data_IF_743311240688
#
_entry.id   IF_743311240688
#
_cell.length_a   1.000
_cell.length_b   1.000
_cell.length_c   1.000
_cell.angle_alpha   90.00
_cell.angle_beta   90.00
_cell.angle_gamma   90.00
#
_symmetry.space_group_name_H-M   'P 1'
#
loop_
_entity.id
_entity.type
_entity.pdbx_description
1 polymer ?
#
# COMPACT_ATOMS: atom_id res chain seq x y z
N UNK A 1 -12.51 -40.13 -46.27
CA UNK A 1 -11.79 -38.60 -46.39
C UNK A 1 -12.63 -37.17 -46.25
N UNK A 2 -12.28 -36.86 -44.32
CA UNK A 2 -12.49 -35.51 -44.03
C UNK A 2 -12.06 -34.52 -45.22
N UNK A 3 -12.54 -33.46 -45.82
CA UNK A 3 -12.00 -32.36 -46.60
C UNK A 3 -11.48 -31.98 -45.94
N UNK A 4 -10.12 -31.48 -46.46
CA UNK A 4 -9.22 -30.56 -45.16
C UNK A 4 -9.80 -29.27 -45.36
N UNK A 5 -9.75 -28.52 -44.62
CA UNK A 5 -10.24 -27.10 -43.91
C UNK A 5 -9.10 -26.56 -43.70
N UNK A 6 -8.53 -25.45 -44.52
CA UNK A 6 -7.93 -24.67 -44.09
C UNK A 6 -7.67 -23.69 -42.86
N UNK A 7 -9.10 -23.26 -43.06
CA UNK A 7 -9.79 -22.68 -41.44
C UNK A 7 -9.51 -23.11 -39.93
N UNK A 8 -9.03 -24.67 -39.88
CA UNK A 8 -9.12 -25.25 -39.15
C UNK A 8 -7.52 -25.19 -38.32
N UNK A 9 -6.41 -24.97 -39.04
CA UNK A 9 -5.44 -25.07 -39.03
C UNK A 9 -4.71 -24.12 -37.71
N UNK A 10 -4.86 -24.48 -36.68
CA UNK A 10 -4.44 -23.08 -35.47
C UNK A 10 -3.05 -23.60 -35.04
N UNK A 11 -2.02 -22.74 -34.44
CA UNK A 11 -1.16 -22.96 -33.56
C UNK A 11 -1.73 -22.26 -32.35
N UNK A 12 -1.47 -22.70 -31.55
CA UNK A 12 -1.46 -21.89 -30.09
C UNK A 12 -0.25 -21.65 -29.26
N UNK A 13 -0.12 -20.04 -28.67
CA UNK A 13 0.85 -20.11 -27.82
C UNK A 13 1.03 -19.25 -27.07
N UNK A 14 1.91 -19.08 -26.10
CA UNK A 14 1.54 -17.81 -24.59
C UNK A 14 2.75 -17.03 -24.92
N UNK A 15 2.82 -16.23 -24.73
CA UNK A 15 3.66 -14.60 -24.81
C UNK A 15 3.96 -14.66 -22.85
N UNK A 16 4.59 -14.02 -22.29
CA UNK A 16 5.03 -13.68 -21.36
C UNK A 16 6.25 -12.41 -21.14
N UNK A 17 5.74 -11.08 -20.24
CA UNK A 17 6.74 -10.35 -20.12
C UNK A 17 6.74 -10.09 -18.89
N UNK A 18 7.66 -9.54 -18.12
CA UNK A 18 8.28 -9.13 -17.14
C UNK A 18 8.93 -7.52 -17.18
N UNK A 19 8.44 -6.72 -16.19
CA UNK A 19 9.14 -5.80 -16.09
C UNK A 19 9.69 -5.66 -14.44
N UNK A 20 10.49 -4.37 -14.30
CA UNK A 20 11.15 -4.09 -12.69
C UNK A 20 11.12 -2.54 -12.67
N UNK A 21 10.87 -1.80 -11.47
CA UNK A 21 10.16 -0.62 -11.11
C UNK A 21 10.46 -0.02 -10.20
N UNK A 22 11.64 0.67 -9.95
CA UNK A 22 11.12 1.69 -8.40
C UNK A 22 10.19 1.95 -7.82
N UNK A 23 9.34 2.09 -6.63
CA UNK A 23 8.09 2.51 -6.27
C UNK A 23 8.59 4.25 -6.21
N UNK A 24 7.67 4.97 -7.30
CA UNK A 24 7.16 6.57 -6.45
C UNK A 24 6.11 6.55 -5.70
N UNK A 25 5.54 5.79 -4.85
CA UNK A 25 4.35 6.30 -4.34
C UNK A 25 4.76 5.88 -2.76
N UNK A 26 4.77 6.53 -1.94
CA UNK A 26 4.73 6.45 -0.04
C UNK A 26 3.24 6.16 0.43
N UNK A 27 2.90 5.05 0.95
CA UNK A 27 1.70 5.82 1.82
C UNK A 27 2.05 4.96 2.97
N UNK A 28 1.75 6.07 4.00
CA UNK A 28 1.61 6.21 5.55
C UNK A 28 0.80 6.03 6.41
N UNK A 29 0.36 5.39 7.00
CA UNK A 29 -0.93 4.46 8.26
C UNK A 29 -0.03 5.25 9.22
N UNK A 30 -0.99 6.11 9.98
CA UNK A 30 -0.65 7.18 10.81
C UNK A 30 -1.89 6.83 11.78
N UNK A 31 -2.30 7.03 13.15
CA UNK A 31 -3.22 7.12 14.32
C UNK A 31 -3.08 8.08 14.82
N UNK A 32 -3.96 8.88 15.49
CA UNK A 32 -4.27 9.63 16.69
C UNK A 32 -5.43 9.00 17.97
N UNK A 33 -4.98 8.65 18.98
CA UNK A 33 -5.81 8.09 19.93
C UNK A 33 -5.74 8.48 20.94
N UNK A 34 -6.53 9.36 21.52
CA UNK A 34 -7.17 9.79 22.85
C UNK A 34 -8.13 9.08 23.91
N UNK A 35 -7.80 9.35 25.08
CA UNK A 35 -8.44 8.35 26.20
C UNK A 35 -9.06 10.25 27.11
N UNK A 36 -10.49 9.87 27.40
CA UNK A 36 -10.61 10.57 28.13
C UNK A 36 -11.96 9.99 29.32
N UNK A 37 -12.64 10.50 30.05
CA UNK A 37 -13.72 10.12 31.20
C UNK A 37 -14.95 10.19 30.57
N UNK A 38 -15.26 11.23 29.53
CA UNK A 38 -16.25 10.84 28.55
C UNK A 38 -15.92 10.65 27.14
N UNK A 39 -17.06 9.89 26.23
CA UNK A 39 -16.83 10.00 25.22
C UNK A 39 -16.45 11.72 24.18
N UNK A 40 -17.42 12.51 24.59
CA UNK A 40 -17.40 13.43 24.54
C UNK A 40 -16.00 14.76 24.12
N UNK A 41 -15.27 14.31 25.38
CA UNK A 41 -13.96 15.00 26.05
C UNK A 41 -13.20 14.68 24.97
N UNK A 42 -12.90 12.77 25.14
CA UNK A 42 -12.48 12.18 24.22
C UNK A 42 -11.94 12.51 22.56
N UNK A 43 -13.09 12.55 22.14
CA UNK A 43 -13.34 13.53 20.64
C UNK A 43 -12.94 14.44 20.63
N UNK A 44 -13.14 15.42 21.32
CA UNK A 44 -13.02 17.12 21.76
C UNK A 44 -11.10 16.79 21.28
N UNK A 45 -10.41 16.23 22.68
CA UNK A 45 -8.73 15.95 22.37
C UNK A 45 -8.51 15.53 20.93
N UNK A 46 -9.46 14.60 20.49
CA UNK A 46 -8.79 13.74 19.11
C UNK A 46 -9.07 14.48 18.06
N UNK A 47 -10.08 15.73 18.19
CA UNK A 47 -9.89 16.21 16.50
C UNK A 47 -9.53 17.23 17.32
N UNK A 48 -8.78 18.12 17.61
CA UNK A 48 -7.37 18.88 18.14
C UNK A 48 -5.95 18.55 18.18
N UNK A 49 -6.12 17.34 17.89
CA UNK A 49 -4.68 16.65 18.18
C UNK A 49 -5.09 16.48 16.03
N UNK A 50 -5.69 15.94 15.91
CA UNK A 50 -6.06 15.43 14.27
C UNK A 50 -6.11 16.89 13.36
N UNK A 51 -6.37 17.99 14.21
CA UNK A 51 -6.36 19.13 13.02
C UNK A 51 -4.78 19.72 13.21
N UNK A 52 -4.04 19.90 14.36
CA UNK A 52 -2.65 19.82 14.45
C UNK A 52 -2.00 19.07 13.53
N UNK A 53 -2.04 18.03 13.71
CA UNK A 53 -0.99 16.77 12.63
C UNK A 53 -1.82 17.30 11.09
N UNK A 54 -2.76 17.91 10.60
CA UNK A 54 -2.87 18.24 9.05
C UNK A 54 -2.55 19.14 9.02
N UNK A 55 -2.59 19.83 9.37
CA UNK A 55 -1.93 21.37 9.99
C UNK A 55 -0.07 20.87 9.23
N UNK A 56 0.60 20.49 10.11
CA UNK A 56 2.07 20.16 10.48
C UNK A 56 2.11 19.07 8.98
N UNK A 57 1.21 18.48 8.46
CA UNK A 57 1.60 17.46 7.32
C UNK A 57 1.37 18.26 6.00
N UNK A 58 0.56 19.74 5.44
CA UNK A 58 0.34 20.50 4.93
C UNK A 58 1.40 21.35 5.10
N UNK A 59 1.55 21.78 5.85
CA UNK A 59 3.34 22.70 5.89
C UNK A 59 4.32 21.91 5.59
N UNK A 60 4.30 20.29 5.79
CA UNK A 60 5.41 19.58 5.38
C UNK A 60 5.05 19.25 3.70
N UNK A 61 4.36 20.21 2.91
CA UNK A 61 4.24 20.34 1.38
C UNK A 61 3.14 18.91 1.38
N UNK A 62 2.46 18.19 2.49
CA UNK A 62 1.46 17.44 1.91
C UNK A 62 0.58 17.74 1.51
N UNK A 63 -0.66 17.35 0.21
CA UNK A 63 -1.71 17.67 0.05
C UNK A 63 -2.86 17.15 0.86
N UNK A 64 -3.97 18.52 1.09
CA UNK A 64 -4.71 17.67 1.94
C UNK A 64 -5.53 16.74 1.34
N UNK A 65 -6.07 16.95 -0.12
CA UNK A 65 -6.23 15.57 -1.00
C UNK A 65 -5.62 14.18 -0.77
N UNK A 66 -4.25 14.51 -0.58
CA UNK A 66 -3.58 12.98 -0.18
C UNK A 66 -3.59 12.67 1.31
N UNK A 67 -4.70 13.05 2.36
CA UNK A 67 -4.94 13.00 3.72
C UNK A 67 -6.14 12.10 3.33
N UNK A 68 -6.38 10.66 3.66
CA UNK A 68 -7.75 10.24 4.16
C UNK A 68 -7.79 9.67 5.39
N UNK A 69 -9.18 9.85 5.91
CA UNK A 69 -9.45 8.94 7.03
C UNK A 69 -9.48 7.84 6.61
N UNK A 70 -8.83 6.52 7.16
CA UNK A 70 -9.09 5.21 6.86
C UNK A 70 -9.88 4.34 7.95
N UNK A 71 -9.77 4.95 9.20
CA UNK A 71 -10.85 4.26 10.06
C UNK A 71 -10.70 5.62 11.18
N UNK A 72 -12.39 5.59 11.74
CA UNK A 72 -12.73 6.15 13.11
C UNK A 72 -13.83 5.16 13.89
N UNK A 73 -13.09 5.16 14.90
CA UNK A 73 -14.04 4.47 16.35
C UNK A 73 -14.17 5.36 17.41
N UNK A 74 -14.99 5.21 18.32
CA UNK A 74 -14.98 5.32 19.44
C UNK A 74 -15.31 4.14 20.42
N UNK A 75 -14.70 4.07 21.96
CA UNK A 75 -14.98 2.84 22.33
C UNK A 75 -14.97 3.15 23.49
N UNK A 76 -15.86 2.36 24.89
CA UNK A 76 -15.62 2.14 26.28
C UNK A 76 -14.50 1.33 26.91
N UNK A 77 -13.63 2.26 27.64
CA UNK A 77 -13.06 1.58 28.00
C UNK A 77 -13.23 0.92 29.82
N UNK A 78 -13.21 -0.40 30.26
CA UNK A 78 -13.41 -0.99 31.55
C UNK A 78 -12.17 -1.38 31.87
N UNK A 79 -11.67 -1.37 33.50
CA UNK A 79 -11.27 -1.33 34.42
C UNK A 79 -11.99 -2.52 34.67
N UNK A 80 -10.91 -3.88 35.06
CA UNK A 80 -11.18 -5.73 35.99
C UNK A 80 -10.92 -4.89 37.33
N UNK A 81 -11.95 -4.65 38.55
CA UNK A 81 -11.66 -4.70 39.85
C UNK A 81 -12.09 -5.56 40.67
N UNK A 82 -11.62 -6.07 41.52
CA UNK A 82 -12.14 -6.89 42.77
C UNK A 82 -13.07 -6.34 44.05
N UNK A 83 -14.01 -6.56 44.23
CA UNK A 83 -15.16 -6.07 44.92
C UNK A 83 -14.63 -6.81 46.66
N UNK A 84 -15.41 -6.24 47.42
CA UNK A 84 -15.55 -6.86 48.66
C UNK A 84 -15.62 -7.99 49.23
N UNK A 85 -16.23 -8.90 48.06
CA UNK A 85 -16.33 -10.29 48.50
C UNK A 85 -15.08 -11.29 47.09
N UNK A 86 -14.16 -10.52 46.65
CA UNK A 86 -13.65 -10.65 45.90
C UNK A 86 -13.88 -11.30 44.69
N UNK A 87 -14.51 -11.25 43.82
CA UNK A 87 -15.70 -10.92 42.64
C UNK A 87 -14.80 -10.11 41.75
N UNK A 88 -14.45 -10.47 40.75
CA UNK A 88 -14.59 -9.65 39.57
C UNK A 88 -15.26 -8.76 38.89
N UNK A 89 -15.17 -7.17 38.72
CA UNK A 89 -16.31 -6.17 38.24
C UNK A 89 -15.71 -5.85 37.47
N UNK A 90 -16.45 -5.34 36.56
CA UNK A 90 -16.04 -4.04 35.28
C UNK A 90 -16.69 -2.88 35.11
N UNK A 91 -15.64 -1.55 35.66
CA UNK A 91 -16.10 -0.33 35.75
C UNK A 91 -15.73 0.33 34.65
N UNK A 92 -16.61 0.74 34.02
CA UNK A 92 -16.09 1.58 32.96
C UNK A 92 -14.87 2.81 33.58
N UNK A 93 -14.04 2.83 33.02
CA UNK A 93 -13.32 3.53 33.48
C UNK A 93 -12.69 5.34 32.97
N UNK A 94 -13.64 5.11 30.73
CA UNK A 94 -13.59 5.91 30.15
C UNK A 94 -13.92 5.65 28.69
N UNK A 95 -13.10 6.66 27.86
CA UNK A 95 -13.60 6.40 26.65
C UNK A 95 -12.45 6.70 25.78
N UNK A 96 -12.12 5.85 24.65
CA UNK A 96 -11.01 5.79 23.96
C UNK A 96 -11.31 6.13 22.58
N UNK A 97 -11.20 7.01 21.88
CA UNK A 97 -11.11 7.69 20.40
C UNK A 97 -9.89 7.54 20.10
N UNK A 98 -10.04 6.98 18.56
CA UNK A 98 -9.16 6.22 17.48
C UNK A 98 -9.49 7.05 15.99
N UNK A 99 -8.64 7.56 15.61
CA UNK A 99 -8.37 8.07 14.57
C UNK A 99 -7.51 7.85 13.37
N UNK A 100 -7.62 6.74 12.26
CA UNK A 100 -6.21 6.33 12.08
C UNK A 100 -6.69 7.21 9.92
N UNK A 101 -5.49 7.86 9.59
CA UNK A 101 -5.09 8.46 9.04
C UNK A 101 -4.12 7.89 7.41
N UNK A 102 -4.71 8.11 6.56
CA UNK A 102 -3.64 7.01 5.26
C UNK A 102 -3.33 8.39 4.51
N UNK A 103 -2.31 8.53 3.94
CA UNK A 103 -1.17 9.49 3.77
C UNK A 103 -0.51 8.54 2.59
N UNK A 104 -0.85 9.45 1.28
CA UNK A 104 -0.73 8.72 -0.34
C UNK A 104 0.23 9.92 -1.01
N UNK A 105 1.50 10.11 -1.14
CA UNK A 105 2.11 11.32 -1.74
C UNK A 105 3.26 10.27 -2.88
N UNK A 106 3.84 11.29 -3.49
CA UNK A 106 5.27 11.18 -4.49
C UNK A 106 6.13 11.00 -3.72
N UNK A 107 6.57 11.74 -2.68
CA UNK A 107 7.60 12.30 -2.00
C UNK A 107 8.22 11.10 -1.07
N UNK A 108 8.52 10.76 -1.75
CA UNK A 108 9.15 8.74 -1.46
C UNK A 108 10.32 9.18 -0.35
N UNK A 109 11.12 10.15 -0.56
CA UNK A 109 12.52 10.42 0.31
C UNK A 109 11.86 11.32 1.71
N UNK A 110 11.12 11.70 1.51
CA UNK A 110 10.42 12.50 2.80
C UNK A 110 9.88 12.03 3.67
N UNK A 111 9.94 10.31 3.50
CA UNK A 111 9.20 9.43 4.57
C UNK A 111 9.81 9.72 6.21
N UNK A 112 11.01 9.85 6.40
CA UNK A 112 11.39 10.53 7.44
C UNK A 112 11.01 11.33 8.04
N UNK A 113 11.01 12.60 8.00
CA UNK A 113 10.35 13.77 8.55
C UNK A 113 8.84 14.11 8.49
N UNK A 114 8.21 13.62 7.33
CA UNK A 114 6.77 13.18 7.52
C UNK A 114 6.28 12.76 8.65
N UNK A 115 6.80 11.57 8.82
CA UNK A 115 6.12 10.56 10.08
C UNK A 115 6.73 11.76 11.32
N UNK A 116 7.92 12.04 11.36
CA UNK A 116 8.67 13.27 12.01
C UNK A 116 7.86 14.24 12.95
N UNK A 117 7.45 15.03 11.56
CA UNK A 117 6.54 16.36 11.33
C UNK A 117 5.06 15.34 12.27
N UNK A 118 4.30 14.61 11.75
CA UNK A 118 3.61 13.93 12.38
C UNK A 118 3.53 13.28 13.77
N UNK A 119 4.48 12.80 14.45
CA UNK A 119 4.64 12.84 15.49
C UNK A 119 4.76 13.64 16.59
N UNK A 120 5.74 14.80 16.14
CA UNK A 120 5.63 16.09 16.74
C UNK A 120 4.45 16.86 16.96
N UNK A 121 3.45 16.51 15.80
CA UNK A 121 2.39 17.11 16.23
C UNK A 121 0.80 16.46 16.72
N UNK A 122 1.10 15.05 17.60
CA UNK A 122 0.04 14.68 18.17
C UNK A 122 -0.22 13.51 17.65
N UNK A 123 -0.11 12.73 16.83
CA UNK A 123 0.49 11.24 16.11
C UNK A 123 1.22 10.35 17.19
N UNK A 124 0.23 9.53 17.75
CA UNK A 124 1.24 8.62 18.66
C UNK A 124 0.66 6.70 18.45
N UNK A 125 0.46 6.46 16.76
CA UNK A 125 0.48 5.78 16.31
C UNK A 125 0.73 5.36 15.10
N UNK A 126 1.60 4.61 14.56
CA UNK A 126 2.27 4.51 13.62
C UNK A 126 2.38 3.01 12.88
N UNK A 127 0.86 2.98 12.01
CA UNK A 127 0.52 1.30 11.45
C UNK A 127 1.35 0.55 10.70
N UNK A 128 1.22 1.44 9.45
CA UNK A 128 2.44 1.02 8.23
C UNK A 128 3.23 2.29 7.44
N UNK A 129 4.48 1.86 6.90
CA UNK A 129 4.96 2.83 5.85
C UNK A 129 5.38 1.70 4.82
N UNK A 130 5.09 2.09 3.55
CA UNK A 130 4.80 1.68 2.46
C UNK A 130 5.53 2.18 0.93
N UNK A 131 5.75 1.47 0.58
CA UNK A 131 6.77 1.95 -0.73
C UNK A 131 5.98 0.78 -2.03
N UNK A 132 5.63 1.73 -2.80
CA UNK A 132 4.49 1.59 -3.91
C UNK A 132 4.67 1.88 -5.32
N UNK A 133 4.07 1.65 -6.80
CA UNK A 133 3.54 1.91 -7.56
C UNK A 133 2.61 2.73 -7.50
N UNK A 134 2.72 4.66 -8.28
CA UNK A 134 1.69 4.75 -8.26
C UNK A 134 0.98 4.42 -9.56
N UNK A 135 -0.80 4.59 -9.10
CA UNK A 135 -1.35 3.82 -10.27
C UNK A 135 -1.16 3.99 -11.81
N UNK A 136 -0.51 5.40 -11.83
CA UNK A 136 -0.44 6.04 -13.53
C UNK A 136 0.41 4.83 -13.68
N UNK A 137 1.97 5.01 -12.79
CA UNK A 137 2.62 4.13 -13.26
C UNK A 137 2.37 2.65 -13.53
N UNK A 138 1.88 2.11 -12.40
CA UNK A 138 1.41 0.44 -12.52
C UNK A 138 0.43 0.25 -13.79
N UNK A 139 -0.08 1.71 -14.38
CA UNK A 139 -1.19 1.25 -15.52
C UNK A 139 -0.11 1.65 -16.41
N UNK A 140 0.76 2.43 -16.94
CA UNK A 140 1.70 2.28 -17.99
C UNK A 140 2.74 0.69 -17.88
N UNK A 141 3.02 0.39 -16.65
CA UNK A 141 3.68 -0.55 -16.92
C UNK A 141 3.06 -2.15 -17.23
N UNK A 142 1.75 -1.95 -17.36
CA UNK A 142 0.42 -3.34 -17.26
C UNK A 142 0.39 -2.87 -18.51
N UNK A 143 0.27 -1.82 -19.62
CA UNK A 143 -0.12 -1.58 -21.05
C UNK A 143 1.21 -2.11 -21.49
N UNK A 144 2.60 -1.31 -21.46
CA UNK A 144 3.53 -2.33 -21.91
C UNK A 144 4.10 -3.59 -21.90
N UNK A 145 3.46 -4.35 -20.41
CA UNK A 145 3.78 -5.53 -20.31
C UNK A 145 2.87 -6.60 -21.38
N UNK A 146 1.32 -5.85 -21.29
CA UNK A 146 1.03 -6.95 -22.52
C UNK A 146 1.17 -6.65 -23.92
N UNK A 147 1.90 -5.23 -24.15
CA UNK A 147 2.70 -5.23 -25.54
C UNK A 147 4.06 -6.25 -25.87
N UNK A 148 4.37 -6.44 -24.91
CA UNK A 148 5.60 -7.00 -24.68
C UNK A 148 5.16 -8.63 -24.70
N UNK A 149 4.29 -9.50 -23.94
CA UNK A 149 3.91 -10.46 -24.21
C UNK A 149 3.06 -10.83 -25.30
N UNK A 150 2.63 -9.54 -25.96
CA UNK A 150 2.26 -10.16 -27.47
C UNK A 150 2.94 -10.31 -28.51
N UNK A 151 3.90 -9.53 -27.91
CA UNK A 151 5.41 -10.22 -28.80
C UNK A 151 6.16 -10.82 -28.86
N UNK A 152 6.33 -10.96 -27.53
CA UNK A 152 6.92 -12.22 -27.12
C UNK A 152 6.18 -13.67 -28.24
N UNK A 153 4.72 -13.94 -27.80
CA UNK A 153 3.92 -15.36 -28.54
C UNK A 153 3.87 -14.93 -29.52
N UNK A 154 3.73 -13.71 -30.28
CA UNK A 154 3.85 -13.92 -31.74
C UNK A 154 5.62 -14.13 -32.46
N UNK A 155 6.78 -13.76 -31.75
CA UNK A 155 7.92 -14.45 -32.19
C UNK A 155 7.83 -15.95 -31.65
N UNK A 156 7.50 -16.37 -30.84
CA UNK A 156 7.30 -17.53 -30.73
C UNK A 156 6.74 -18.70 -32.02
N UNK A 157 5.38 -17.90 -32.28
CA UNK A 157 4.18 -18.56 -33.29
C UNK A 157 5.02 -18.90 -34.62
N UNK A 158 6.04 -17.42 -34.41
CA UNK A 158 7.08 -17.60 -36.18
C UNK A 158 8.19 -18.29 -35.96
N UNK A 159 8.70 -18.56 -34.83
CA UNK A 159 9.88 -19.56 -34.81
C UNK A 159 9.29 -20.88 -34.80
N UNK A 160 8.10 -21.22 -34.61
CA UNK A 160 7.83 -22.50 -34.73
C UNK A 160 7.11 -23.19 -35.70
N UNK A 161 6.97 -21.43 -36.72
CA UNK A 161 6.24 -22.57 -37.93
C UNK A 161 7.32 -21.98 -39.02
N UNK A 162 8.13 -21.51 -38.88
CA UNK A 162 9.89 -21.73 -39.95
C UNK A 162 10.05 -23.00 -40.15
N UNK A 163 10.09 -24.06 -39.42
CA UNK A 163 10.92 -24.96 -39.60
C UNK A 163 9.83 -26.11 -40.95
N UNK A 164 8.11 -25.69 -40.57
CA UNK A 164 6.82 -25.96 -40.80
C UNK A 164 7.00 -25.30 -42.52
N UNK A 165 7.44 -24.40 -42.99
CA UNK A 165 7.91 -23.89 -43.97
C UNK A 165 5.77 -22.89 -43.96
N UNK A 166 5.46 -22.60 -42.97
CA UNK A 166 4.34 -22.08 -42.48
C UNK A 166 4.32 -20.49 -42.37
N UNK A 167 3.05 -19.92 -41.99
CA UNK A 167 3.17 -18.72 -41.71
C UNK A 167 2.19 -18.15 -40.93
N UNK A 168 1.60 -17.32 -40.15
CA UNK A 168 1.02 -16.40 -39.63
C UNK A 168 0.02 -15.77 -40.78
N UNK A 169 -1.39 -16.16 -40.56
CA UNK A 169 -2.26 -15.53 -41.43
C UNK A 169 -3.29 -14.78 -41.22
N UNK A 170 -3.23 -14.28 -39.77
CA UNK A 170 -4.73 -14.21 -39.42
C UNK A 170 -4.19 -14.61 -37.39
N UNK A 171 -5.15 -13.94 -36.48
CA UNK A 171 -5.18 -14.25 -35.10
C UNK A 171 -6.40 -15.01 -34.61
N UNK A 172 -6.89 -15.99 -34.40
CA UNK A 172 -8.31 -15.97 -34.27
C UNK A 172 -8.80 -15.86 -32.61
N UNK A 173 -7.80 -15.53 -31.44
CA UNK A 173 -8.54 -15.32 -30.45
C UNK A 173 -7.02 -14.76 -29.29
N UNK A 174 -7.58 -14.12 -29.12
CA UNK A 174 -6.10 -12.92 -27.63
C UNK A 174 -6.59 -13.52 -26.37
N UNK A 175 -6.01 -14.18 -25.39
CA UNK A 175 -6.78 -14.02 -23.89
C UNK A 175 -5.54 -13.67 -23.28
N UNK A 176 -5.82 -12.65 -22.23
CA UNK A 176 -5.28 -11.24 -21.72
C UNK A 176 -5.55 -12.18 -19.53
N UNK A 177 -4.39 -12.48 -19.42
CA UNK A 177 -4.57 -12.85 -18.09
C UNK A 177 -3.73 -11.60 -17.48
N UNK A 178 -4.65 -10.73 -16.83
CA UNK A 178 -3.86 -9.42 -16.18
C UNK A 178 -3.11 -9.56 -15.01
N UNK A 179 -3.16 -10.81 -14.35
CA UNK A 179 -2.15 -10.93 -13.02
C UNK A 179 -0.56 -10.14 -12.88
N UNK A 180 -0.97 -8.61 -13.02
CA UNK A 180 0.23 -7.71 -12.59
C UNK A 180 0.85 -8.39 -11.03
N UNK A 181 1.42 -8.97 -11.06
CA UNK A 181 1.71 -9.15 -8.91
C UNK A 181 3.21 -8.02 -9.20
N UNK A 182 3.26 -7.09 -8.35
CA UNK A 182 4.26 -6.40 -8.59
C UNK A 182 5.47 -7.14 -7.45
N UNK A 183 6.70 -7.14 -8.04
CA UNK A 183 7.68 -7.90 -7.47
C UNK A 183 8.50 -6.82 -7.15
N UNK A 184 8.15 -6.30 -5.69
CA UNK A 184 8.71 -5.09 -5.17
C UNK A 184 10.72 -5.80 -4.77
N UNK A 185 11.62 -5.40 -5.63
CA UNK A 185 13.12 -5.36 -5.08
C UNK A 185 13.49 -4.23 -3.87
N UNK A 186 13.15 -5.03 -2.66
CA UNK A 186 12.97 -4.08 -1.17
C UNK A 186 14.61 -3.42 -1.38
N UNK A 187 14.81 -2.29 -2.03
CA UNK A 187 15.79 -1.71 -1.55
C UNK A 187 15.52 -1.10 -0.20
N UNK A 188 14.89 -1.37 1.12
CA UNK A 188 14.96 -0.51 2.29
C UNK A 188 15.78 -1.04 2.86
N UNK A 189 16.93 -2.06 3.02
CA UNK A 189 17.45 -3.05 3.80
C UNK A 189 18.73 -1.72 4.20
N UNK A 190 19.11 -0.60 3.23
CA UNK A 190 20.06 -0.19 3.96
C UNK A 190 19.65 1.32 4.20
N UNK A 191 18.73 2.15 4.34
CA UNK A 191 18.17 3.22 5.24
C UNK A 191 17.54 3.03 6.35
N UNK A 192 17.11 1.63 6.89
CA UNK A 192 16.15 1.19 8.18
C UNK A 192 17.94 1.04 8.93
N UNK A 193 19.35 1.40 8.64
CA UNK A 193 20.56 0.73 9.92
C UNK A 193 20.75 2.19 10.25
N UNK A 194 20.69 3.15 9.54
CA UNK A 194 20.42 4.61 10.41
C UNK A 194 19.43 5.15 11.61
N UNK A 195 18.62 4.88 11.24
CA UNK A 195 17.86 4.37 12.46
C UNK A 195 17.59 3.94 13.62
N UNK A 196 18.30 2.96 13.68
CA UNK A 196 18.54 1.66 14.55
C UNK A 196 19.89 2.09 15.30
N UNK A 197 20.84 2.61 15.09
CA UNK A 197 22.01 3.00 15.74
C UNK A 197 21.67 5.04 16.52
N UNK A 198 21.28 5.75 15.84
CA UNK A 198 20.20 6.75 16.72
C UNK A 198 19.89 6.27 18.12
N UNK A 199 18.42 5.53 17.86
CA UNK A 199 17.85 5.14 18.92
C UNK A 199 18.07 4.11 20.05
N UNK A 200 19.21 3.73 19.87
CA UNK A 200 20.34 2.40 20.52
C UNK A 200 21.06 3.68 21.70
N UNK A 201 21.30 5.14 21.01
CA UNK A 201 22.46 6.23 21.95
C UNK A 201 21.38 6.61 23.19
N UNK A 202 20.58 6.66 23.20
CA UNK A 202 19.22 7.51 24.32
C UNK A 202 18.47 6.82 25.21
N UNK A 203 18.87 5.43 25.34
CA UNK A 203 18.08 4.73 26.10
C UNK A 203 19.48 4.56 27.53
N UNK A 204 18.99 5.41 28.83
CA UNK A 204 19.83 5.01 29.88
C UNK A 204 19.61 3.90 30.57
N UNK A 205 20.44 3.10 30.78
CA UNK A 205 20.91 2.09 32.01
C UNK A 205 20.49 2.22 33.13
#
# INVERSE_FOLDING_TARGET
MKKYDPSEQTISVSGTAMASSNPDSLVIVLGVESEAKTANESLSQNSNSLNSVISSLSNSGISEDDIQTSNFSIYPLYDSIKDSDGNWQQILNGYRVSNILSIQTEKIDSAGDIIDAAVSSGVNRVDNVSFQLSDDKLQKISDDLIADAINDATQKAEKALVPLKQKIVGVKSVIIHDDVVPYYDNPMRASFDGFAESSMKSAPI
#
